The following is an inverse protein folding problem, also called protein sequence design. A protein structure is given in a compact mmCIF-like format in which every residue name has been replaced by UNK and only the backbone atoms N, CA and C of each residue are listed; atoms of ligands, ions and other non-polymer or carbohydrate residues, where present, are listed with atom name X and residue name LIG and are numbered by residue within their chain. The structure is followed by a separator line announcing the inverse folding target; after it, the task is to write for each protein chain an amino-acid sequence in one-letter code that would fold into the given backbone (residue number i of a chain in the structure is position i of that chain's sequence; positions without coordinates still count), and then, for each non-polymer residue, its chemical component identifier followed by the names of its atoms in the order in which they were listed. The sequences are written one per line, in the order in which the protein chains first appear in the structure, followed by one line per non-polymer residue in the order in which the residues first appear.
data_IF_476305125598
#
_entry.id   IF_476305125598
#
_cell.length_a   1.000
_cell.length_b   1.000
_cell.length_c   1.000
_cell.angle_alpha   90.00
_cell.angle_beta   90.00
_cell.angle_gamma   90.00
#
_symmetry.space_group_name_H-M   'P 1'
#
loop_
_entity.id
_entity.type
_entity.pdbx_description
1 polymer ?
#
# COMPACT_ATOMS: atom_id res chain seq x y z
N UNK A 1 26.72 -9.31 1.32
CA UNK A 1 25.73 -7.87 1.90
C UNK A 1 24.87 -9.32 0.81
N UNK A 2 24.18 -10.16 0.99
CA UNK A 2 23.14 -10.40 0.52
C UNK A 2 21.98 -12.14 1.35
N UNK A 3 21.93 -11.22 2.60
CA UNK A 3 20.27 -12.28 3.29
C UNK A 3 19.31 -11.69 2.54
N UNK A 4 18.80 -11.46 1.32
CA UNK A 4 17.62 -11.12 0.64
C UNK A 4 16.65 -12.21 1.47
N UNK A 5 16.32 -12.13 2.54
CA UNK A 5 15.53 -13.54 3.36
C UNK A 5 14.27 -13.22 2.33
N UNK A 6 13.65 -14.55 2.06
CA UNK A 6 12.28 -14.91 1.62
C UNK A 6 11.31 -13.98 2.22
N UNK A 7 11.46 -13.63 3.77
CA UNK A 7 10.73 -12.66 4.28
C UNK A 7 10.54 -10.87 3.42
N UNK A 8 11.83 -11.10 3.08
CA UNK A 8 12.29 -9.50 2.48
C UNK A 8 11.00 -9.52 0.79
N UNK A 9 11.68 -10.48 0.36
CA UNK A 9 10.70 -10.89 -1.24
C UNK A 9 9.11 -10.98 -1.02
N UNK A 10 8.76 -11.40 0.25
CA UNK A 10 7.32 -11.75 0.49
C UNK A 10 6.87 -10.27 0.67
N UNK A 11 7.26 -9.55 1.38
CA UNK A 11 7.08 -7.74 2.11
C UNK A 11 7.05 -7.25 0.64
N UNK A 12 8.01 -7.34 -0.06
CA UNK A 12 8.52 -6.50 -1.61
C UNK A 12 6.80 -7.07 -2.26
N UNK A 13 6.77 -8.46 -2.35
CA UNK A 13 5.12 -8.65 -3.22
C UNK A 13 4.32 -8.21 -2.61
N UNK A 14 4.19 -8.06 -1.31
CA UNK A 14 2.80 -8.17 -1.07
C UNK A 14 2.38 -6.59 -1.14
N UNK A 15 3.78 -5.73 -0.53
CA UNK A 15 3.81 -4.31 -0.97
C UNK A 15 3.35 -3.59 -2.66
N UNK A 16 3.95 -4.59 -3.52
CA UNK A 16 3.67 -4.37 -5.12
C UNK A 16 2.18 -4.66 -5.25
N UNK A 17 1.75 -5.19 -4.65
CA UNK A 17 0.32 -5.78 -4.72
C UNK A 17 -0.95 -4.91 -4.53
N UNK A 18 -0.35 -4.33 -3.27
CA UNK A 18 -0.77 -3.71 -2.40
C UNK A 18 -0.99 -2.41 -3.09
N UNK A 19 -0.11 -1.48 -3.46
CA UNK A 19 0.25 -0.75 -4.55
C UNK A 19 -0.48 -0.24 -5.94
N UNK A 20 -0.63 -1.62 -6.60
CA UNK A 20 -1.75 -1.71 -7.87
C UNK A 20 -3.45 -1.78 -7.18
N UNK A 21 -3.50 -2.23 -6.24
CA UNK A 21 -4.92 -2.10 -5.43
C UNK A 21 -4.63 -0.47 -5.19
N UNK A 22 -4.28 -0.06 -4.56
CA UNK A 22 -4.53 1.74 -4.28
C UNK A 22 -4.64 2.15 -5.79
N UNK A 23 -3.58 2.16 -6.78
CA UNK A 23 -3.62 2.68 -7.61
C UNK A 23 -5.54 2.84 -8.70
N UNK A 24 -5.55 1.62 -8.62
CA UNK A 24 -7.00 0.69 -8.94
C UNK A 24 -8.17 1.71 -8.26
N UNK A 25 -7.90 1.59 -7.02
CA UNK A 25 -8.83 2.20 -6.05
C UNK A 25 -9.11 3.91 -6.48
N UNK A 26 -8.05 4.19 -6.08
CA UNK A 26 -7.66 6.47 -6.32
C UNK A 26 -8.03 6.48 -7.69
N UNK A 27 -8.12 5.94 -8.97
CA UNK A 27 -8.54 5.66 -9.97
C UNK A 27 -10.22 5.82 -10.63
N UNK A 28 -10.63 5.61 -9.38
CA UNK A 28 -12.09 4.91 -9.52
C UNK A 28 -12.72 6.32 -9.32
N UNK A 29 -14.12 6.57 -9.65
CA UNK A 29 -15.22 7.43 -10.02
C UNK A 29 -15.85 7.80 -8.76
N UNK A 30 -15.29 6.67 -7.51
CA UNK A 30 -16.27 6.84 -6.25
C UNK A 30 -15.58 7.16 -5.44
N UNK A 31 -15.08 8.41 -5.25
CA UNK A 31 -14.35 8.60 -3.89
C UNK A 31 -14.96 8.28 -1.98
N UNK A 32 -16.07 7.95 -2.19
CA UNK A 32 -16.88 7.89 -0.50
C UNK A 32 -16.28 6.34 -0.43
N UNK A 33 -16.31 5.74 -1.68
CA UNK A 33 -16.04 4.35 -1.52
C UNK A 33 -14.46 3.60 -0.93
N UNK A 34 -13.68 4.83 -2.15
CA UNK A 34 -12.87 4.77 -2.05
C UNK A 34 -11.90 4.88 -0.35
N UNK A 35 -12.31 5.87 0.54
CA UNK A 35 -11.70 6.14 1.61
C UNK A 35 -11.75 5.08 2.26
N UNK A 36 -13.00 4.21 2.74
CA UNK A 36 -12.96 2.85 3.27
C UNK A 36 -12.25 1.55 2.93
N UNK A 37 -12.39 1.63 1.38
CA UNK A 37 -11.50 0.26 0.55
C UNK A 37 -10.03 0.77 1.27
N UNK A 38 -9.32 1.85 0.84
CA UNK A 38 -8.03 2.15 0.86
C UNK A 38 -7.48 1.86 2.55
N UNK A 39 -8.64 2.13 3.86
CA UNK A 39 -8.31 1.63 5.33
C UNK A 39 -8.12 -0.28 5.21
N UNK A 40 -8.68 -0.73 4.09
CA UNK A 40 -8.82 -2.29 4.01
C UNK A 40 -7.81 -2.76 3.34
N UNK A 41 -6.78 -2.41 2.76
CA UNK A 41 -5.77 -2.91 2.12
C UNK A 41 -4.82 -3.64 2.16
N UNK A 42 -3.91 -3.16 3.81
CA UNK A 42 -3.41 -4.05 4.36
C UNK A 42 -3.53 -4.93 5.03
N UNK A 43 -4.62 -5.06 5.03
CA UNK A 43 -5.28 -6.51 5.59
C UNK A 43 -5.44 -7.50 4.23
N UNK A 44 -5.98 -7.18 2.87
CA UNK A 44 -6.05 -8.12 2.34
C UNK A 44 -4.99 -8.35 1.95
N UNK A 45 -3.81 -7.23 1.60
CA UNK A 45 -2.13 -7.62 1.01
C UNK A 45 -1.79 -8.41 2.46
N UNK A 46 -2.37 -9.03 3.59
CA UNK A 46 -1.76 -9.71 3.87
C UNK A 46 -0.51 -9.64 5.33
N UNK A 47 -1.00 -8.38 5.28
CA UNK A 47 0.04 -7.19 6.74
C UNK A 47 -0.45 -7.55 8.23
N UNK A 48 0.33 -7.63 8.77
CA UNK A 48 0.12 -8.22 10.37
C UNK A 48 -1.09 -6.99 11.16
N UNK A 49 -0.56 -5.61 10.64
CA UNK A 49 -1.01 -4.46 11.25
C UNK A 49 -0.87 -3.40 10.13
N UNK A 50 -1.87 -2.93 10.30
CA UNK A 50 -1.57 -1.06 9.31
C UNK A 50 -0.74 -0.12 9.37
N UNK A 51 0.12 -0.30 10.79
CA UNK A 51 0.98 0.48 11.10
C UNK A 51 2.30 -0.11 10.20
N UNK A 52 2.75 -0.84 10.39
CA UNK A 52 3.74 -2.40 9.53
C UNK A 52 3.42 -2.45 7.89
N UNK A 53 2.31 -2.26 7.54
CA UNK A 53 2.06 -1.67 5.84
C UNK A 53 2.99 -0.44 5.92
N UNK A 54 1.65 0.82 6.68
CA UNK A 54 2.06 1.93 6.24
C UNK A 54 3.82 2.61 6.25
N UNK A 55 4.38 1.89 7.66
CA UNK A 55 5.53 1.95 7.51
C UNK A 55 6.88 1.53 6.27
N UNK A 56 6.37 0.49 5.68
CA UNK A 56 7.01 -0.23 4.81
C UNK A 56 6.60 0.32 3.69
N UNK A 57 5.11 0.95 3.11
CA UNK A 57 5.27 1.59 2.26
C UNK A 57 5.68 2.92 2.12
N UNK A 58 6.06 3.71 3.35
CA UNK A 58 6.67 5.11 3.56
C UNK A 58 8.61 5.13 2.99
N UNK A 59 8.50 4.08 3.41
CA UNK A 59 10.40 3.42 3.18
C UNK A 59 10.55 3.04 1.89
N UNK A 60 9.36 2.55 1.04
CA UNK A 60 9.73 1.82 -0.06
C UNK A 60 8.95 3.29 -1.55
N UNK A 61 7.97 4.12 -0.71
CA UNK A 61 7.74 5.15 -1.83
C UNK A 61 8.02 6.55 -1.84
N UNK A 62 8.99 6.47 -0.52
CA UNK A 62 9.14 7.74 -0.13
C UNK A 62 8.36 8.82 0.75
N UNK A 63 7.12 8.52 0.60
CA UNK A 63 6.23 9.72 0.95
C UNK A 63 4.89 8.61 1.82
N UNK A 64 3.77 9.46 2.11
CA UNK A 64 3.09 8.63 3.18
C UNK A 64 1.78 8.33 2.21
N UNK A 65 1.16 7.09 2.49
CA UNK A 65 -0.14 6.57 1.75
C UNK A 65 -0.99 7.42 0.92
N UNK A 66 -1.76 8.37 2.44
CA UNK A 66 -2.13 9.51 1.97
C UNK A 66 -1.81 10.43 1.06
N UNK A 67 -0.36 10.81 1.30
CA UNK A 67 -0.13 11.80 0.27
C UNK A 67 0.00 11.03 -1.52
N UNK A 68 0.27 9.61 -1.15
CA UNK A 68 0.46 9.11 -2.07
C UNK A 68 -1.04 9.35 -3.12
N UNK A 69 -2.39 9.01 -2.33
CA UNK A 69 -3.29 8.73 -2.70
C UNK A 69 -3.51 10.05 -3.54
N UNK A 70 -3.31 11.39 -2.79
CA UNK A 70 -3.58 13.23 -3.22
C UNK A 70 -2.99 13.49 -4.04
N UNK A 71 -1.49 12.67 -4.57
CA UNK A 71 -0.96 12.69 -5.99
C UNK A 71 -1.40 12.23 -7.25
N UNK A 72 -1.96 10.97 -7.26
CA UNK A 72 -3.05 10.40 -8.06
C UNK A 72 -4.37 10.85 -8.51
N UNK A 73 -5.18 11.51 -7.36
CA UNK A 73 -6.27 12.05 -7.35
C UNK A 73 -6.10 13.50 -6.84
N UNK A 74 -5.55 14.34 -7.19
CA UNK A 74 -5.66 15.76 -6.60
C UNK A 74 -6.64 16.70 -6.37
#
# INVERSE_FOLDING_TARGET
MEDSSIISKVNKTKLTYAISIVDKLVMSKDSNKINNDLQNVWRICGFKSREKFEKLFMLYKGYSLSDYCKKLNP
#
